data_IF_371571326064
#
_entry.id   IF_371571326064
#
_cell.length_a   1.000
_cell.length_b   1.000
_cell.length_c   1.000
_cell.angle_alpha   90.00
_cell.angle_beta   90.00
_cell.angle_gamma   90.00
#
_symmetry.space_group_name_H-M   'P 1'
#
loop_
_entity.id
_entity.type
_entity.pdbx_description
1 polymer ?
#
# COMPACT_ATOMS: atom_id res chain seq x y z
N UNK A 1 -11.25 38.20 -8.35
CA UNK A 1 -10.26 38.69 -9.69
C UNK A 1 -10.24 37.05 -9.74
N UNK A 2 -10.30 36.60 -10.56
CA UNK A 2 -10.64 35.28 -11.58
C UNK A 2 -9.29 34.65 -12.13
N UNK A 3 -8.43 34.14 -11.78
CA UNK A 3 -7.63 33.48 -12.94
C UNK A 3 -7.36 32.39 -13.97
N UNK A 4 -8.34 32.47 -15.08
CA UNK A 4 -8.26 31.91 -16.08
C UNK A 4 -6.84 31.22 -16.93
N UNK A 5 -6.70 30.41 -16.72
CA UNK A 5 -5.21 30.04 -17.78
C UNK A 5 -4.94 28.96 -18.19
N UNK A 6 -4.71 28.75 -20.09
CA UNK A 6 -4.46 28.01 -20.88
C UNK A 6 -3.73 26.67 -20.77
N UNK A 7 -4.43 25.62 -20.82
CA UNK A 7 -3.32 24.10 -20.58
C UNK A 7 -3.59 24.01 -22.69
N UNK A 8 -1.61 24.06 -23.00
CA UNK A 8 -1.73 23.66 -23.83
C UNK A 8 -1.63 21.94 -24.52
N UNK A 9 -2.24 21.77 -24.88
CA UNK A 9 -1.91 20.31 -25.71
C UNK A 9 -1.06 19.99 -26.37
N UNK A 10 0.21 19.25 -26.31
CA UNK A 10 1.13 19.10 -27.33
C UNK A 10 1.24 17.87 -27.50
N UNK A 11 0.09 17.99 -29.14
CA UNK A 11 0.43 16.84 -30.54
C UNK A 11 1.09 16.04 -30.47
N UNK A 12 1.81 14.85 -30.58
CA UNK A 12 3.00 14.15 -31.26
C UNK A 12 2.09 13.31 -32.06
N UNK A 13 2.35 12.94 -33.15
CA UNK A 13 1.50 12.44 -34.36
C UNK A 13 3.02 11.31 -35.03
N UNK A 14 2.54 10.33 -35.26
CA UNK A 14 2.91 9.10 -36.48
C UNK A 14 4.49 8.70 -35.93
N UNK A 15 4.34 7.00 -35.96
CA UNK A 15 4.49 6.37 -38.02
C UNK A 15 4.57 5.04 -37.96
N UNK A 16 3.80 4.96 -38.42
CA UNK A 16 3.75 3.42 -39.12
C UNK A 16 4.03 2.90 -40.21
N UNK A 17 5.45 1.70 -40.57
CA UNK A 17 5.92 1.24 -41.58
C UNK A 17 6.93 0.71 -41.32
N UNK A 18 7.02 -0.66 -41.33
CA UNK A 18 7.10 -2.00 -42.51
C UNK A 18 8.85 -1.86 -43.14
N UNK A 19 9.65 -2.89 -42.69
CA UNK A 19 10.87 -3.18 -43.80
C UNK A 19 10.61 -4.81 -43.64
N UNK A 20 10.52 -6.00 -44.70
CA UNK A 20 10.77 -7.03 -44.89
C UNK A 20 12.02 -7.80 -45.08
N UNK A 21 12.83 -9.13 -45.65
CA UNK A 21 13.86 -9.92 -45.94
C UNK A 21 15.02 -9.85 -44.68
N UNK A 22 15.95 -10.78 -44.32
CA UNK A 22 15.92 -11.78 -45.84
C UNK A 22 16.10 -13.35 -44.64
N UNK A 23 15.93 -14.57 -45.85
CA UNK A 23 15.85 -15.75 -45.81
C UNK A 23 16.97 -16.64 -45.62
N UNK A 24 16.98 -17.70 -44.73
CA UNK A 24 18.46 -18.86 -44.98
C UNK A 24 17.73 -19.92 -44.53
N UNK A 25 17.45 -21.14 -45.26
CA UNK A 25 17.54 -22.40 -44.84
C UNK A 25 18.37 -23.54 -44.90
N UNK A 26 18.16 -24.36 -43.65
CA UNK A 26 18.09 -25.79 -43.93
C UNK A 26 18.15 -26.81 -42.80
N UNK A 27 17.57 -27.94 -42.95
CA UNK A 27 17.61 -29.13 -42.06
C UNK A 27 17.89 -29.52 -40.86
N UNK A 28 17.30 -30.33 -40.27
CA UNK A 28 17.01 -31.85 -39.87
C UNK A 28 16.23 -31.99 -38.56
N UNK A 29 15.40 -32.89 -38.80
CA UNK A 29 14.65 -32.83 -37.99
C UNK A 29 15.01 -34.06 -36.49
N UNK A 30 14.45 -33.29 -35.21
CA UNK A 30 13.79 -34.36 -34.32
C UNK A 30 12.84 -34.44 -33.64
N UNK A 31 11.90 -35.54 -33.73
CA UNK A 31 10.90 -35.78 -33.32
C UNK A 31 10.72 -36.19 -31.59
N UNK A 32 9.83 -35.04 -30.77
CA UNK A 32 8.47 -34.99 -30.77
C UNK A 32 7.55 -34.16 -29.89
N UNK A 33 6.70 -34.20 -30.13
CA UNK A 33 5.33 -33.10 -29.91
C UNK A 33 5.06 -32.99 -28.48
N UNK A 34 5.25 -32.36 -27.66
CA UNK A 34 4.77 -31.83 -26.51
C UNK A 34 4.54 -30.22 -26.70
N UNK A 35 3.41 -29.72 -26.91
CA UNK A 35 2.81 -27.95 -27.03
C UNK A 35 3.22 -27.23 -25.78
N UNK A 36 3.82 -26.57 -25.81
CA UNK A 36 3.79 -25.28 -24.46
C UNK A 36 4.98 -24.26 -25.15
N UNK A 37 4.80 -23.76 -26.37
CA UNK A 37 5.83 -22.55 -26.75
C UNK A 37 5.48 -21.37 -25.76
N UNK A 38 4.94 -21.33 -24.62
CA UNK A 38 5.00 -19.80 -24.14
C UNK A 38 5.11 -20.29 -22.83
N UNK A 39 6.91 -20.25 -22.72
CA UNK A 39 7.40 -20.08 -21.54
C UNK A 39 7.58 -18.19 -21.27
N UNK A 40 6.37 -17.33 -20.93
CA UNK A 40 6.41 -16.28 -20.49
C UNK A 40 6.31 -16.75 -18.89
N UNK A 41 8.25 -16.58 -18.82
CA UNK A 41 8.02 -17.11 -17.08
C UNK A 41 7.68 -15.43 -16.35
N UNK A 42 6.35 -15.43 -15.87
CA UNK A 42 5.58 -14.82 -15.54
C UNK A 42 6.85 -13.61 -14.79
N UNK A 43 6.57 -12.25 -14.96
CA UNK A 43 7.65 -11.26 -14.67
C UNK A 43 7.46 -11.34 -13.20
N UNK A 44 8.82 -11.48 -12.24
CA UNK A 44 8.83 -11.34 -11.05
C UNK A 44 7.99 -9.97 -10.63
N UNK A 45 7.04 -10.36 -9.52
CA UNK A 45 6.38 -9.21 -9.54
C UNK A 45 6.74 -8.20 -9.05
N UNK A 46 6.66 -7.17 -8.76
CA UNK A 46 7.35 -5.73 -8.45
C UNK A 46 7.64 -5.54 -6.84
N UNK A 47 8.66 -5.08 -6.11
CA UNK A 47 8.91 -5.09 -5.12
C UNK A 47 7.99 -4.41 -4.07
N UNK A 48 8.01 -4.38 -2.97
CA UNK A 48 6.81 -3.86 -2.18
C UNK A 48 7.62 -2.59 -1.48
N UNK A 49 6.67 -1.63 -1.75
CA UNK A 49 6.59 -0.13 -1.74
C UNK A 49 7.52 -0.36 -0.29
N UNK A 50 8.93 0.61 0.01
CA UNK A 50 9.32 1.04 1.43
C UNK A 50 9.09 1.19 2.63
N UNK A 51 7.51 2.19 2.17
CA UNK A 51 6.34 2.29 3.27
C UNK A 51 5.56 1.30 3.66
N UNK A 52 5.31 0.25 3.08
CA UNK A 52 3.99 -0.82 3.18
C UNK A 52 4.10 -1.34 4.49
N UNK A 53 5.41 -1.38 5.77
CA UNK A 53 4.99 -1.78 7.08
C UNK A 53 4.01 -0.88 7.80
N UNK A 54 4.36 0.35 7.59
CA UNK A 54 3.46 1.56 8.14
C UNK A 54 2.09 1.51 7.53
N UNK A 55 1.51 0.79 6.29
CA UNK A 55 0.42 0.53 6.04
C UNK A 55 -0.35 -0.40 6.56
N UNK A 56 0.38 -1.82 6.85
CA UNK A 56 0.37 -2.77 7.48
C UNK A 56 0.10 -2.66 8.70
N UNK A 57 0.63 -1.62 9.25
CA UNK A 57 0.54 -1.34 10.97
C UNK A 57 -0.80 -0.24 10.97
N UNK A 58 -0.92 0.35 10.29
CA UNK A 58 -2.34 1.24 10.17
C UNK A 58 -3.41 0.34 10.76
N UNK A 59 -3.66 -0.20 9.42
CA UNK A 59 -4.41 -1.71 9.06
C UNK A 59 -5.18 -2.43 10.40
N UNK A 60 -3.83 -2.98 11.05
CA UNK A 60 -3.91 -3.71 12.50
C UNK A 60 -3.94 -2.88 13.92
N UNK A 61 -3.81 -0.83 13.43
CA UNK A 61 -4.57 -0.71 14.80
C UNK A 61 -5.91 0.03 14.39
N UNK A 62 -6.27 0.26 13.02
CA UNK A 62 -7.45 0.05 13.01
C UNK A 62 -8.69 -0.73 13.20
N UNK A 63 -8.16 -1.91 12.66
CA UNK A 63 -8.88 -3.08 13.37
C UNK A 63 -8.40 -3.90 15.04
N UNK A 64 -7.40 -3.49 15.94
CA UNK A 64 -7.79 -3.58 17.13
C UNK A 64 -8.59 -2.36 17.80
N UNK A 65 -8.59 -1.14 17.18
CA UNK A 65 -9.22 -0.13 17.90
C UNK A 65 -11.17 -0.27 17.79
N UNK A 66 -11.23 -1.15 16.22
CA UNK A 66 -12.32 -1.57 16.22
C UNK A 66 -12.89 -2.47 16.71
N UNK A 67 -12.39 -3.34 17.72
CA UNK A 67 -12.11 -4.19 18.68
C UNK A 67 -12.56 -3.70 19.93
N UNK A 68 -11.46 -2.94 20.41
CA UNK A 68 -11.96 -1.66 21.52
C UNK A 68 -12.90 -1.05 21.88
N UNK A 69 -13.56 -0.27 20.08
CA UNK A 69 -15.17 0.06 20.18
C UNK A 69 -16.51 -0.59 20.57
N UNK A 70 -16.02 -1.95 20.81
CA UNK A 70 -17.13 -2.66 21.17
C UNK A 70 -17.84 -2.02 22.59
N UNK A 71 -16.62 -1.80 23.51
CA UNK A 71 -16.38 -2.16 24.98
C UNK A 71 -16.60 -0.86 25.40
N UNK A 72 -15.71 0.44 24.65
CA UNK A 72 -15.82 2.08 24.72
C UNK A 72 -15.88 2.61 23.73
N UNK A 73 -16.89 3.43 23.13
CA UNK A 73 -17.02 4.04 21.53
C UNK A 73 -16.26 5.09 21.47
N UNK A 74 -15.23 5.60 22.67
CA UNK A 74 -14.86 6.69 21.57
C UNK A 74 -13.20 6.08 21.03
N UNK A 75 -13.05 4.88 21.18
CA UNK A 75 -12.21 4.09 20.28
C UNK A 75 -12.73 4.25 18.87
N UNK A 76 -14.27 4.58 18.77
CA UNK A 76 -14.09 4.77 17.36
C UNK A 76 -13.10 5.86 16.18
N UNK A 77 -12.77 7.06 16.99
CA UNK A 77 -12.01 8.24 16.16
C UNK A 77 -10.70 7.65 15.82
N UNK A 78 -10.44 6.82 16.75
CA UNK A 78 -8.73 6.37 16.58
C UNK A 78 -8.95 5.36 15.36
N UNK A 79 -9.81 4.40 15.05
CA UNK A 79 -10.03 3.62 14.22
C UNK A 79 -9.98 4.49 13.04
N UNK A 80 -10.68 5.51 12.61
CA UNK A 80 -11.16 6.44 11.80
C UNK A 80 -9.63 7.13 11.49
N UNK A 81 -8.93 7.62 12.08
CA UNK A 81 -7.99 8.00 12.09
C UNK A 81 -6.72 7.76 11.30
N UNK A 82 -6.71 5.80 12.08
CA UNK A 82 -5.93 4.96 10.99
C UNK A 82 -6.40 4.43 9.92
N UNK A 83 -7.84 4.43 9.61
CA UNK A 83 -8.41 4.43 8.17
C UNK A 83 -7.88 5.26 7.13
N UNK A 84 -7.37 6.54 7.84
CA UNK A 84 -7.60 7.82 6.77
C UNK A 84 -6.01 7.27 6.49
N UNK A 85 -4.88 7.18 7.54
CA UNK A 85 -3.75 7.23 7.40
C UNK A 85 -3.44 5.70 6.47
N UNK A 86 -4.13 5.02 6.57
CA UNK A 86 -4.10 3.65 5.21
C UNK A 86 -4.43 4.23 4.34
N UNK A 87 -5.60 4.90 3.79
CA UNK A 87 -5.90 5.59 2.42
C UNK A 87 -4.93 6.26 1.92
N UNK A 88 -4.34 7.11 2.80
CA UNK A 88 -3.33 8.14 1.81
C UNK A 88 -2.55 7.38 1.80
N UNK A 89 -1.78 6.32 2.09
CA UNK A 89 -0.48 5.36 1.96
C UNK A 89 -1.05 4.64 0.84
N UNK A 90 -1.95 4.18 0.60
CA UNK A 90 -2.35 3.12 -0.48
C UNK A 90 -2.42 4.28 -1.87
N UNK A 91 -3.10 4.92 -1.47
CA UNK A 91 -2.75 6.02 -2.73
C UNK A 91 -1.78 6.64 -3.09
N UNK A 92 -0.68 6.72 -2.36
CA UNK A 92 0.18 7.05 -2.60
C UNK A 92 1.03 5.98 -3.26
N UNK A 93 1.04 4.95 -2.91
CA UNK A 93 1.47 3.74 -3.26
C UNK A 93 0.59 3.08 -4.61
N UNK A 94 -0.28 3.62 -5.23
CA UNK A 94 -0.79 3.48 -6.46
C UNK A 94 -2.09 2.12 -6.48
N UNK A 95 -1.96 1.52 -5.07
CA UNK A 95 -2.44 0.43 -4.70
C UNK A 95 -4.36 0.63 -4.29
N UNK A 96 -5.17 -0.17 -4.46
CA UNK A 96 -6.32 -0.29 -3.44
C UNK A 96 -6.46 -0.68 -2.68
N UNK A 97 -6.70 -0.26 -1.60
CA UNK A 97 -6.99 -0.31 0.33
C UNK A 97 -7.54 -2.15 -0.23
N UNK A 98 -7.33 -3.38 0.79
CA UNK A 98 -8.22 -4.35 0.72
C UNK A 98 -9.54 -4.25 1.16
N UNK A 99 -10.85 -4.29 0.50
CA UNK A 99 -12.04 -4.33 0.30
C UNK A 99 -12.50 -5.00 1.58
N UNK A 100 -13.13 -5.33 2.78
CA UNK A 100 -13.11 -5.72 4.26
C UNK A 100 -14.41 -6.75 3.52
N UNK A 101 -14.26 -7.71 2.57
CA UNK A 101 -14.71 -8.51 2.54
C UNK A 101 -13.95 -9.78 3.40
N UNK A 102 -14.84 -10.23 4.29
CA UNK A 102 -14.42 -11.31 5.08
C UNK A 102 -13.57 -12.50 4.31
N UNK A 103 -11.90 -13.01 4.58
CA UNK A 103 -10.94 -14.07 3.92
C UNK A 103 -11.85 -15.20 5.00
N UNK A 104 -12.85 -16.11 4.58
CA UNK A 104 -12.94 -17.64 4.36
C UNK A 104 -11.37 -18.02 5.48
N UNK A 105 -11.65 -17.57 6.39
CA UNK A 105 -10.76 -18.72 7.85
C UNK A 105 -10.04 -18.06 8.58
N UNK A 106 -10.58 -17.47 9.07
CA UNK A 106 -10.80 -16.14 10.34
C UNK A 106 -9.91 -17.24 11.76
N UNK A 107 -9.24 -17.07 12.59
CA UNK A 107 -8.77 -17.33 13.52
C UNK A 107 -10.50 -16.75 14.50
N UNK A 108 -10.16 -17.58 15.57
CA UNK A 108 -11.34 -17.15 16.69
C UNK A 108 -11.28 -15.37 16.79
N UNK A 109 -12.43 -14.67 16.97
CA UNK A 109 -12.27 -13.32 17.27
C UNK A 109 -11.08 -13.16 18.05
N UNK A 110 -10.06 -11.79 18.01
CA UNK A 110 -9.11 -11.55 18.73
C UNK A 110 -9.32 -10.51 19.51
N UNK A 111 -9.32 -10.95 21.15
CA UNK A 111 -10.04 -10.39 22.12
C UNK A 111 -9.83 -8.92 22.09
N UNK A 112 -10.52 -7.83 22.44
CA UNK A 112 -10.06 -6.58 22.57
C UNK A 112 -9.38 -6.27 23.33
N UNK A 113 -8.11 -5.53 23.25
CA UNK A 113 -6.75 -5.05 23.87
C UNK A 113 -7.22 -4.30 24.63
N UNK A 114 -6.81 -4.22 25.88
CA UNK A 114 -6.75 -2.99 27.11
C UNK A 114 -5.81 -1.83 26.49
N UNK A 115 -6.08 -0.76 27.26
CA UNK A 115 -5.70 0.81 26.94
C UNK A 115 -4.44 0.82 26.66
N UNK A 116 -3.75 0.02 27.97
CA UNK A 116 -2.18 -0.16 28.01
C UNK A 116 -1.43 -0.89 27.00
N UNK A 117 -2.49 -1.84 26.49
CA UNK A 117 -1.60 -2.42 25.23
C UNK A 117 -1.77 -1.53 23.97
N UNK A 118 -3.24 -1.33 23.47
CA UNK A 118 -3.58 -0.28 22.21
C UNK A 118 -2.00 0.90 22.72
N UNK A 119 -1.63 1.75 23.21
CA UNK A 119 -0.87 2.23 24.02
C UNK A 119 0.40 2.18 23.29
N UNK A 120 0.46 0.61 24.20
CA UNK A 120 2.35 0.27 23.72
C UNK A 120 2.23 -0.05 22.12
N UNK A 121 0.79 -0.69 21.39
CA UNK A 121 0.94 -0.43 20.29
C UNK A 121 1.54 1.00 19.54
N UNK A 122 0.33 1.51 19.59
CA UNK A 122 1.03 2.96 19.34
C UNK A 122 2.08 3.41 19.04
N UNK A 123 3.02 3.20 20.75
CA UNK A 123 4.46 3.67 20.94
C UNK A 123 5.56 2.93 20.08
N UNK A 124 5.04 1.91 19.36
CA UNK A 124 5.87 1.01 19.01
C UNK A 124 5.58 1.24 17.57
N UNK A 125 4.29 1.44 17.15
CA UNK A 125 3.98 1.81 15.54
C UNK A 125 4.20 3.48 15.23
N UNK A 126 4.60 4.26 16.28
CA UNK A 126 4.67 5.69 16.17
C UNK A 126 7.03 5.41 16.06
N UNK A 127 7.37 4.64 16.72
CA UNK A 127 9.07 4.42 16.45
C UNK A 127 9.25 3.92 14.81
N UNK A 128 8.78 2.62 14.15
CA UNK A 128 8.26 2.33 13.18
C UNK A 128 8.29 3.75 12.45
N UNK A 129 6.96 4.74 12.47
CA UNK A 129 6.69 5.55 11.22
C UNK A 129 7.89 6.87 11.57
N UNK A 130 8.14 7.25 12.71
CA UNK A 130 9.63 8.17 13.03
C UNK A 130 11.11 7.75 12.04
N UNK A 131 11.02 6.51 12.52
CA UNK A 131 11.89 6.14 11.54
C UNK A 131 12.03 6.00 10.15
N UNK A 132 11.00 5.70 9.36
CA UNK A 132 10.52 5.81 8.39
C UNK A 132 10.73 7.06 7.52
N UNK A 133 9.96 7.90 8.39
CA UNK A 133 10.59 9.75 8.22
C UNK A 133 11.76 9.47 8.03
N UNK A 134 12.86 9.82 8.53
CA UNK A 134 13.73 9.78 8.62
C UNK A 134 14.80 9.25 7.53
N UNK A 135 14.24 8.14 6.86
CA UNK A 135 14.80 7.56 6.09
C UNK A 135 14.18 8.00 4.61
N UNK A 136 12.23 8.17 4.54
CA UNK A 136 12.17 8.52 3.16
C UNK A 136 12.69 9.81 2.39
N UNK A 137 12.23 9.66 1.32
CA UNK A 137 12.21 10.84 0.52
C UNK A 137 11.19 11.83 0.84
N UNK A 138 11.96 13.47 0.32
CA UNK A 138 11.59 14.40 0.99
C UNK A 138 9.62 14.25 0.32
N UNK A 139 9.02 13.87 -0.25
CA UNK A 139 8.11 14.44 -1.26
C UNK A 139 7.22 13.21 0.07
N UNK A 140 7.42 12.37 0.40
CA UNK A 140 7.10 11.53 1.32
C UNK A 140 7.36 11.36 3.18
N UNK A 141 8.53 12.20 3.19
CA UNK A 141 8.71 12.71 4.50
C UNK A 141 7.33 13.30 5.44
N UNK A 142 6.66 14.19 4.87
CA UNK A 142 5.79 14.78 5.41
C UNK A 142 4.51 13.83 5.97
N UNK A 143 4.10 13.04 5.07
CA UNK A 143 2.95 12.04 5.59
C UNK A 143 3.57 11.73 6.34
N UNK A 144 4.87 10.61 6.16
CA UNK A 144 4.75 9.91 7.43
C UNK A 144 5.04 10.62 8.99
N UNK A 145 5.70 11.82 8.79
CA UNK A 145 6.07 12.28 9.67
C UNK A 145 4.77 12.95 10.49
N UNK A 146 3.46 13.11 9.75
CA UNK A 146 2.49 13.60 10.07
C UNK A 146 2.01 12.22 10.77
N UNK A 147 1.97 10.77 10.60
CA UNK A 147 1.60 9.89 11.05
C UNK A 147 2.50 9.20 12.01
N UNK A 148 3.51 9.50 12.01
CA UNK A 148 4.52 9.52 13.35
C UNK A 148 3.81 10.81 14.72
N UNK A 149 3.43 11.36 14.19
CA UNK A 149 3.05 12.74 15.37
C UNK A 149 1.72 12.40 15.79
N UNK A 150 0.87 11.45 14.83
CA UNK A 150 -0.78 11.69 15.28
C UNK A 150 -0.78 10.48 16.43
N UNK A 151 0.24 9.48 15.60
CA UNK A 151 0.68 7.65 16.59
C UNK A 151 1.11 8.37 18.04
N UNK A 152 1.82 9.33 18.22
CA UNK A 152 2.52 10.32 18.99
C UNK A 152 0.99 10.54 20.53
N UNK A 153 0.04 10.95 19.79
CA UNK A 153 -1.08 11.77 20.27
C UNK A 153 -1.65 10.64 20.58
N UNK A 154 -1.93 9.92 19.72
CA UNK A 154 -3.06 8.85 20.26
C UNK A 154 -2.03 7.68 21.97
N UNK A 155 -0.98 7.51 21.65
CA UNK A 155 -0.51 6.60 22.93
C UNK A 155 -0.13 7.75 24.04
N UNK A 156 -0.34 8.95 23.45
CA UNK A 156 -0.52 9.89 25.36
C UNK A 156 -2.21 9.93 25.82
N UNK A 157 -3.15 10.05 24.74
CA UNK A 157 -4.68 10.05 25.15
C UNK A 157 -5.04 8.41 25.59
N UNK A 158 -4.00 7.62 25.18
CA UNK A 158 -4.38 6.24 26.25
C UNK A 158 -3.67 6.16 27.71
N UNK A 159 -3.31 7.09 28.55
CA UNK A 159 -2.53 7.40 29.58
C UNK A 159 -3.80 7.30 30.30
#
# INVERSE_FOLDING_TARGET
MVFTWPVRMSDTRHTRRRILTATGAMMAAATLSGCGLFDDEPEPAPAPDPLQPILDEALRLAAAYDLAAQADPAMVAFAEDHRAHAAELATLFGTALPSGAPAASAPAPAQAQSKAELRAAELAAQKTAAAACVAAPADRAALVGSIAACRATHANALR
#
